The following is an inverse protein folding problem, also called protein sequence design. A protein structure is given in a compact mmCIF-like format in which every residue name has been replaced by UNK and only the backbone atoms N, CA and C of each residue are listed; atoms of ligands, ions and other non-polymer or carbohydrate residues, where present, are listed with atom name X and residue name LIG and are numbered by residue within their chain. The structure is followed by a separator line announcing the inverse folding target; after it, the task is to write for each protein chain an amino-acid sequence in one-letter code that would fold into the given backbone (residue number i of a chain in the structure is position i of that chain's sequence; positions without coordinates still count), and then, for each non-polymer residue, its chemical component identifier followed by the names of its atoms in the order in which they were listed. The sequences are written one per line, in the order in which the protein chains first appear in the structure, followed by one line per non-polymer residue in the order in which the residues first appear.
data_IF_108300084408
#
_entry.id   IF_108300084408
#
_cell.length_a   1.000
_cell.length_b   1.000
_cell.length_c   1.000
_cell.angle_alpha   90.00
_cell.angle_beta   90.00
_cell.angle_gamma   90.00
#
_symmetry.space_group_name_H-M   'P 1'
#
loop_
_entity.id
_entity.type
_entity.pdbx_description
1 polymer ?
#
# COMPACT_ATOMS: atom_id res chain seq x y z
N UNK A 1 -28.55 12.27 73.19
CA UNK A 1 -28.28 13.32 71.66
C UNK A 1 -26.75 12.10 71.41
N UNK A 2 -26.42 10.98 70.13
CA UNK A 2 -26.36 11.10 69.25
C UNK A 2 -26.38 10.24 68.25
N UNK A 3 -26.25 10.07 66.54
CA UNK A 3 -27.12 8.84 66.10
C UNK A 3 -26.14 8.37 65.24
N UNK A 4 -26.34 7.16 64.84
CA UNK A 4 -25.24 6.34 64.02
C UNK A 4 -24.89 7.06 62.66
N UNK A 5 -24.06 6.86 61.78
CA UNK A 5 -23.53 6.88 60.50
C UNK A 5 -22.77 6.19 59.96
N UNK A 6 -23.82 5.22 59.13
CA UNK A 6 -23.38 4.29 57.95
C UNK A 6 -23.09 4.83 56.55
N UNK A 7 -21.95 4.41 56.49
CA UNK A 7 -21.12 5.23 55.07
C UNK A 7 -21.58 4.37 54.02
N UNK A 8 -22.22 4.57 52.99
CA UNK A 8 -22.83 3.44 52.05
C UNK A 8 -20.70 3.92 50.83
N UNK A 9 -20.96 3.01 50.05
CA UNK A 9 -19.53 2.72 49.30
C UNK A 9 -20.35 2.48 48.07
N UNK A 10 -20.42 3.71 47.12
CA UNK A 10 -20.80 3.12 45.69
C UNK A 10 -20.43 2.93 45.08
N UNK A 11 -20.18 1.64 43.99
CA UNK A 11 -19.38 1.15 43.24
C UNK A 11 -19.43 1.60 41.66
N UNK A 12 -18.96 2.64 41.44
CA UNK A 12 -19.45 2.87 39.75
C UNK A 12 -18.76 1.58 39.16
N UNK A 13 -20.12 0.77 38.86
CA UNK A 13 -19.26 -0.23 37.30
C UNK A 13 -19.09 0.84 35.71
N UNK A 14 -17.48 0.53 36.04
CA UNK A 14 -17.46 1.11 34.51
C UNK A 14 -17.82 0.26 33.50
N UNK A 15 -18.68 1.22 32.52
CA UNK A 15 -19.07 -0.16 31.22
C UNK A 15 -17.85 0.33 30.66
N UNK A 16 -17.24 -1.48 30.16
CA UNK A 16 -16.36 -1.25 28.65
C UNK A 16 -16.89 -1.41 27.56
N UNK A 17 -16.86 -0.16 26.78
CA UNK A 17 -17.79 -0.14 25.20
C UNK A 17 -16.13 -0.99 24.87
N UNK A 18 -16.59 -2.50 24.48
CA UNK A 18 -16.17 -2.94 23.30
C UNK A 18 -15.98 -2.56 22.11
N UNK A 19 -15.08 -1.32 21.72
CA UNK A 19 -15.29 -0.59 20.27
C UNK A 19 -14.95 -1.64 19.83
N UNK A 20 -15.33 -1.75 18.27
CA UNK A 20 -15.26 -2.92 17.15
C UNK A 20 -13.86 -3.05 16.73
N UNK A 21 -12.89 -3.54 17.38
CA UNK A 21 -11.57 -3.77 16.75
C UNK A 21 -11.66 -4.28 14.78
N UNK A 22 -11.01 -2.86 13.79
CA UNK A 22 -10.99 -3.36 12.95
C UNK A 22 -9.57 -4.41 12.58
N UNK A 23 -10.07 -5.63 12.45
CA UNK A 23 -8.87 -6.76 12.38
C UNK A 23 -7.44 -6.08 11.91
N UNK A 24 -6.00 -5.83 12.39
CA UNK A 24 -4.95 -5.59 12.24
C UNK A 24 -5.06 -6.29 10.36
N UNK A 25 -4.63 -5.46 9.19
CA UNK A 25 -4.25 -6.40 8.20
C UNK A 25 -3.09 -7.07 8.23
N UNK A 26 -2.69 -8.12 7.48
CA UNK A 26 -1.52 -8.96 8.03
C UNK A 26 -0.70 -8.24 6.71
N UNK A 27 0.80 -8.11 6.89
CA UNK A 27 1.77 -8.57 5.41
C UNK A 27 1.61 -9.12 4.14
N UNK A 28 1.69 -8.57 3.28
CA UNK A 28 1.25 -9.24 1.90
C UNK A 28 2.95 -9.11 1.41
N UNK A 29 3.38 -10.49 0.56
CA UNK A 29 4.58 -10.34 0.30
C UNK A 29 4.93 -10.61 -1.26
N UNK A 30 5.99 -10.49 -2.05
CA UNK A 30 6.44 -10.76 -3.25
C UNK A 30 7.88 -11.87 -3.04
N UNK A 31 7.95 -12.73 -3.26
CA UNK A 31 8.90 -14.17 -3.32
C UNK A 31 9.10 -14.40 -4.65
N UNK A 32 10.33 -15.03 -4.82
CA UNK A 32 11.02 -15.55 -6.37
C UNK A 32 11.10 -14.52 -7.54
N UNK A 33 11.41 -13.36 -6.83
CA UNK A 33 10.89 -12.24 -8.53
C UNK A 33 12.14 -12.39 -9.24
N UNK A 34 12.39 -12.19 -10.21
CA UNK A 34 12.97 -12.25 -11.51
C UNK A 34 12.03 -11.77 -12.65
N UNK A 35 13.31 -11.64 -13.20
CA UNK A 35 13.33 -10.88 -14.64
C UNK A 35 14.58 -11.37 -15.76
N UNK A 36 14.01 -11.18 -17.29
CA UNK A 36 14.74 -12.01 -18.51
C UNK A 36 14.05 -11.26 -19.60
N UNK A 37 15.24 -10.46 -20.06
CA UNK A 37 15.12 -9.89 -21.49
C UNK A 37 15.79 -10.16 -22.54
N UNK A 38 15.62 -9.97 -23.61
CA UNK A 38 16.52 -9.58 -25.04
C UNK A 38 15.62 -8.68 -26.10
N UNK A 39 16.13 -8.83 -27.37
CA UNK A 39 15.91 -8.00 -28.14
C UNK A 39 14.28 -8.31 -28.55
N UNK A 40 13.79 -9.45 -28.17
CA UNK A 40 12.84 -9.49 -28.48
C UNK A 40 11.38 -10.12 -27.76
N UNK A 41 11.55 -10.33 -26.63
CA UNK A 41 10.67 -10.29 -25.57
C UNK A 41 11.47 -9.61 -24.50
N UNK A 42 10.27 -9.10 -23.37
CA UNK A 42 10.48 -9.05 -22.04
C UNK A 42 10.10 -9.78 -20.82
N UNK A 43 10.61 -10.62 -19.57
CA UNK A 43 9.50 -11.31 -19.15
C UNK A 43 10.07 -11.34 -17.88
N UNK A 44 8.83 -11.06 -16.78
CA UNK A 44 8.98 -10.33 -15.73
C UNK A 44 7.72 -12.08 -14.55
N UNK A 45 8.61 -12.52 -13.12
CA UNK A 45 7.87 -13.23 -12.90
C UNK A 45 7.89 -13.26 -11.16
N UNK A 46 6.81 -13.28 -10.46
CA UNK A 46 7.54 -13.73 -9.06
C UNK A 46 5.80 -14.30 -8.36
N UNK A 47 6.32 -15.15 -7.32
CA UNK A 47 4.94 -15.27 -6.09
C UNK A 47 4.53 -14.55 -5.05
N UNK A 48 3.17 -14.41 -5.36
CA UNK A 48 2.74 -12.62 -4.80
C UNK A 48 1.64 -13.27 -3.31
N UNK A 49 1.91 -12.69 -2.17
CA UNK A 49 1.26 -13.80 -1.00
C UNK A 49 0.37 -12.76 -0.69
N UNK A 50 -0.79 -12.45 -0.36
CA UNK A 50 -1.85 -11.81 0.33
C UNK A 50 -2.44 -12.30 1.30
N UNK A 51 -2.21 -12.58 2.17
CA UNK A 51 -3.04 -13.02 3.73
C UNK A 51 -3.92 -12.48 3.96
N UNK A 52 -4.95 -11.89 3.93
CA UNK A 52 -5.99 -11.16 3.75
C UNK A 52 -7.15 -11.65 3.10
N UNK A 53 -6.90 -12.17 1.79
CA UNK A 53 -7.51 -12.11 0.76
C UNK A 53 -7.55 -13.96 0.05
N UNK A 54 -6.18 -14.54 -0.01
CA UNK A 54 -5.96 -15.85 -0.31
C UNK A 54 -4.87 -16.26 1.02
N UNK A 55 -4.91 -17.80 1.35
CA UNK A 55 -3.56 -18.48 1.94
C UNK A 55 -2.74 -18.92 1.30
N UNK A 56 -2.97 -19.17 0.05
CA UNK A 56 -1.62 -19.48 -1.01
C UNK A 56 -1.43 -18.15 -1.96
N UNK A 57 0.12 -18.38 -1.95
CA UNK A 57 0.77 -17.80 -2.89
C UNK A 57 -0.06 -17.73 -4.61
N UNK A 58 0.22 -16.71 -4.87
CA UNK A 58 -0.51 -16.85 -6.85
C UNK A 58 0.63 -16.31 -7.26
N UNK A 59 1.21 -17.13 -8.28
CA UNK A 59 1.91 -16.64 -9.48
C UNK A 59 1.60 -15.69 -10.15
N UNK A 60 2.62 -14.54 -10.99
CA UNK A 60 2.25 -13.74 -11.56
C UNK A 60 3.33 -13.90 -12.67
N UNK A 61 2.92 -13.92 -14.23
CA UNK A 61 4.10 -14.05 -14.75
C UNK A 61 3.45 -13.16 -15.95
N UNK A 62 4.61 -11.95 -16.22
CA UNK A 62 4.20 -11.00 -17.60
C UNK A 62 5.35 -10.78 -18.75
N UNK A 63 4.46 -11.24 -19.63
CA UNK A 63 5.76 -11.68 -20.99
C UNK A 63 5.39 -10.04 -21.77
N UNK A 64 6.45 -9.39 -22.86
CA UNK A 64 5.76 -8.76 -23.62
C UNK A 64 6.81 -9.04 -24.42
N UNK A 65 6.24 -8.05 -25.77
CA UNK A 65 7.66 -7.84 -27.11
C UNK A 65 8.20 -6.44 -27.03
N UNK A 66 9.65 -6.96 -27.46
CA UNK A 66 10.69 -5.69 -27.59
C UNK A 66 11.16 -5.30 -28.63
N UNK A 67 11.28 -4.43 -29.35
CA UNK A 67 10.93 -2.82 -28.12
C UNK A 67 9.15 -2.54 -27.93
N UNK A 68 9.28 -2.47 -26.65
CA UNK A 68 7.40 -2.53 -26.07
C UNK A 68 7.37 -2.21 -25.20
N UNK A 69 6.48 -1.98 -24.58
CA UNK A 69 6.19 -2.17 -22.76
C UNK A 69 4.98 -3.46 -22.38
N UNK A 70 5.30 -3.43 -21.13
CA UNK A 70 4.24 -4.57 -20.48
C UNK A 70 2.88 -4.27 -20.28
N UNK A 71 2.37 -5.01 -20.78
CA UNK A 71 0.91 -5.23 -20.94
C UNK A 71 -0.06 -4.48 -19.60
N UNK A 72 -0.65 -3.13 -19.99
CA UNK A 72 -1.19 -2.62 -18.68
C UNK A 72 -2.39 -3.08 -18.22
N UNK A 73 -2.82 -4.09 -18.72
CA UNK A 73 -3.62 -5.07 -18.27
C UNK A 73 -3.74 -6.54 -17.37
N UNK A 74 -1.84 -6.47 -17.22
CA UNK A 74 -1.25 -8.15 -16.96
C UNK A 74 -1.74 -8.39 -15.66
N UNK A 75 -1.83 -9.76 -15.11
CA UNK A 75 -2.66 -9.80 -14.20
C UNK A 75 -2.41 -11.01 -13.56
N UNK A 76 -2.09 -11.56 -12.19
CA UNK A 76 -1.86 -12.72 -11.31
C UNK A 76 -2.67 -13.91 -12.16
N UNK A 77 -1.72 -15.35 -11.61
CA UNK A 77 -2.57 -16.23 -12.66
C UNK A 77 -4.27 -16.33 -12.12
N UNK A 78 -4.61 -15.98 -10.95
CA UNK A 78 -5.99 -16.07 -10.55
C UNK A 78 -6.62 -15.08 -10.62
N UNK A 79 -6.21 -13.76 -11.59
CA UNK A 79 -7.24 -12.63 -11.86
C UNK A 79 -7.28 -11.72 -10.65
N UNK A 80 -6.83 -11.71 -9.88
CA UNK A 80 -7.17 -10.85 -8.76
C UNK A 80 -6.49 -9.99 -8.45
N UNK A 81 -5.41 -9.57 -8.66
CA UNK A 81 -4.62 -8.78 -8.99
C UNK A 81 -4.33 -8.33 -9.77
N UNK A 82 -3.87 -6.97 -10.26
CA UNK A 82 -3.31 -6.15 -11.79
C UNK A 82 -1.89 -6.36 -11.13
N UNK A 83 -1.40 -6.49 -12.10
CA UNK A 83 0.30 -6.19 -12.34
C UNK A 83 0.66 -5.18 -13.47
N UNK A 84 1.05 -3.93 -12.82
CA UNK A 84 1.76 -3.28 -13.25
C UNK A 84 2.74 -2.11 -13.38
N UNK A 85 2.92 -1.49 -14.71
CA UNK A 85 4.47 -1.20 -14.57
C UNK A 85 4.35 0.41 -15.09
N UNK A 86 4.04 0.93 -13.95
CA UNK A 86 4.06 3.11 -14.24
C UNK A 86 4.48 3.70 -15.45
N UNK A 87 5.53 2.91 -15.20
CA UNK A 87 7.10 4.21 -15.55
C UNK A 87 7.42 3.30 -16.89
N UNK A 88 6.84 2.07 -17.30
CA UNK A 88 7.09 1.03 -18.14
C UNK A 88 8.09 0.36 -18.05
N UNK A 89 8.94 -0.73 -18.39
CA UNK A 89 10.08 -1.66 -18.70
C UNK A 89 11.16 -1.08 -19.63
N UNK A 90 11.89 -0.30 -19.71
CA UNK A 90 12.80 -0.23 -20.69
C UNK A 90 13.90 -0.87 -20.40
N UNK A 91 14.47 -1.14 -19.02
CA UNK A 91 15.85 -2.05 -19.05
C UNK A 91 15.04 -2.56 -18.20
N UNK A 92 15.60 -3.59 -17.73
CA UNK A 92 14.75 -5.03 -16.69
C UNK A 92 15.93 -4.42 -15.18
N UNK A 93 16.80 -4.27 -15.94
CA UNK A 93 17.86 -3.77 -14.25
C UNK A 93 17.03 -2.36 -13.32
N UNK A 94 16.40 -1.78 -14.24
CA UNK A 94 15.87 -0.72 -13.58
C UNK A 94 14.29 -0.84 -13.75
N UNK A 95 13.32 -0.59 -12.71
CA UNK A 95 11.70 -0.35 -13.28
C UNK A 95 11.26 -0.38 -11.58
N UNK A 96 9.41 0.12 -11.99
CA UNK A 96 9.04 0.39 -10.47
C UNK A 96 7.59 -1.22 -11.14
N UNK A 97 7.83 -2.15 -10.23
CA UNK A 97 6.34 -2.98 -10.07
C UNK A 97 5.30 -2.58 -9.41
N UNK A 98 4.07 -2.72 -9.66
CA UNK A 98 2.95 -2.43 -8.77
C UNK A 98 2.23 -3.58 -8.73
N UNK A 99 1.74 -3.84 -7.83
CA UNK A 99 0.82 -5.08 -7.59
C UNK A 99 -0.42 -4.75 -6.81
N UNK A 100 -1.67 -4.43 -7.58
CA UNK A 100 -2.75 -4.18 -6.89
C UNK A 100 -4.19 -4.91 -7.21
N UNK A 101 -4.90 -5.08 -6.14
CA UNK A 101 -5.91 -5.68 -5.84
C UNK A 101 -7.38 -5.01 -6.56
N UNK A 102 -7.55 -5.88 -7.43
CA UNK A 102 -8.71 -5.21 -8.76
C UNK A 102 -10.34 -4.64 -8.15
N UNK A 103 -10.44 -5.31 -7.11
CA UNK A 103 -11.74 -5.64 -5.95
C UNK A 103 -11.36 -4.83 -4.55
N UNK A 104 -9.97 -4.14 -4.42
CA UNK A 104 -9.71 -4.11 -2.48
C UNK A 104 -8.39 -2.69 -2.91
N UNK A 105 -8.29 -2.63 -1.99
CA UNK A 105 -6.97 -0.96 -1.33
C UNK A 105 -5.90 -1.52 -1.02
N UNK A 106 -5.80 -2.87 -1.14
CA UNK A 106 -4.27 -3.21 -1.45
C UNK A 106 -3.80 -3.04 -2.54
N UNK A 107 -2.62 -2.00 -2.28
CA UNK A 107 -1.25 -2.05 -3.30
C UNK A 107 -0.24 -2.17 -2.55
N UNK A 108 0.86 -2.95 -3.21
CA UNK A 108 2.21 -2.73 -2.89
C UNK A 108 2.66 -2.30 -4.50
N UNK A 109 4.16 -1.68 -4.28
CA UNK A 109 4.81 -1.21 -4.80
C UNK A 109 6.34 -0.76 -4.58
N UNK A 110 7.02 -1.49 -5.78
CA UNK A 110 8.39 -1.47 -4.79
C UNK A 110 9.35 -0.76 -6.58
N UNK A 111 10.16 -0.17 -6.45
CA UNK A 111 11.33 0.04 -7.35
C UNK A 111 12.35 -0.73 -7.32
N UNK A 112 12.88 -1.45 -8.31
CA UNK A 112 14.20 -2.25 -8.31
C UNK A 112 14.89 -1.13 -9.26
N UNK A 113 16.39 -1.40 -8.24
CA UNK A 113 17.73 -0.82 -9.20
C UNK A 113 18.79 -1.30 -9.16
N UNK A 114 18.73 -1.72 -9.94
CA UNK A 114 20.75 -2.82 -10.36
C UNK A 114 21.62 -1.86 -9.73
N UNK A 115 21.95 -0.50 -9.91
CA UNK A 115 22.86 0.12 -10.11
C UNK A 115 23.19 0.39 -8.95
N UNK A 116 22.05 0.49 -7.42
CA UNK A 116 22.01 1.13 -6.14
C UNK A 116 23.32 0.29 -5.45
N UNK A 117 23.74 0.91 -4.58
CA UNK A 117 24.63 0.18 -3.55
C UNK A 117 23.68 -0.66 -2.58
N UNK A 118 23.64 -1.99 -2.37
CA UNK A 118 23.37 -3.01 -1.03
C UNK A 118 22.01 -3.29 -1.94
N UNK A 119 21.72 -2.70 -2.80
CA UNK A 119 20.68 -3.47 -3.75
C UNK A 119 20.45 -5.12 -3.58
N UNK A 120 19.26 -5.70 -3.34
CA UNK A 120 18.59 -6.93 -3.59
C UNK A 120 18.33 -7.52 -5.14
N UNK A 121 18.11 -6.79 -5.73
CA UNK A 121 18.15 -6.99 -7.10
C UNK A 121 19.37 -7.18 -8.07
N UNK A 122 19.51 -8.02 -8.43
CA UNK A 122 20.66 -8.32 -9.15
C UNK A 122 20.87 -8.43 -10.40
N UNK A 123 21.63 -8.19 -11.65
CA UNK A 123 21.17 -8.52 -12.64
C UNK A 123 22.55 -9.07 -13.65
N UNK A 124 22.57 -9.48 -14.37
CA UNK A 124 23.98 -9.99 -15.32
C UNK A 124 23.98 -10.22 -16.76
N UNK A 125 24.41 -10.22 -17.63
CA UNK A 125 24.07 -10.27 -19.12
C UNK A 125 24.27 -12.00 -19.26
N UNK A 126 23.49 -12.53 -20.60
CA UNK A 126 23.26 -13.78 -20.86
C UNK A 126 24.00 -13.75 -22.20
N UNK A 127 25.48 -14.66 -22.07
CA UNK A 127 26.14 -14.71 -22.94
C UNK A 127 25.54 -15.78 -24.68
N UNK A 128 25.72 -15.02 -25.46
CA UNK A 128 25.08 -15.45 -26.82
C UNK A 128 23.44 -15.16 -27.37
N UNK A 129 23.16 -13.76 -26.16
CA UNK A 129 21.97 -13.46 -26.54
C UNK A 129 22.37 -12.31 -26.91
N UNK A 130 21.72 -11.81 -28.33
CA UNK A 130 21.89 -9.99 -28.44
C UNK A 130 21.48 -9.46 -26.86
N UNK A 131 21.76 -8.52 -26.41
CA UNK A 131 21.01 -7.45 -25.27
C UNK A 131 20.04 -8.50 -24.22
N UNK A 132 20.64 -9.75 -24.31
CA UNK A 132 20.67 -10.69 -23.29
C UNK A 132 20.89 -10.35 -21.90
N UNK A 133 19.54 -10.53 -20.83
CA UNK A 133 20.09 -10.06 -19.46
C UNK A 133 18.81 -11.05 -18.96
N UNK A 134 19.52 -11.12 -17.06
CA UNK A 134 19.00 -11.80 -16.42
C UNK A 134 18.86 -11.33 -15.36
N UNK A 135 17.63 -10.70 -14.15
CA UNK A 135 17.89 -10.29 -13.00
C UNK A 135 17.11 -11.23 -12.31
N UNK A 136 17.27 -11.25 -11.10
CA UNK A 136 16.85 -12.00 -10.09
C UNK A 136 16.65 -11.01 -8.36
N UNK A 137 15.74 -11.35 -7.45
CA UNK A 137 15.75 -10.35 -6.28
C UNK A 137 16.59 -11.64 -5.57
N UNK A 138 17.44 -11.30 -4.33
CA UNK A 138 17.54 -11.97 -3.23
C UNK A 138 16.80 -11.62 -1.96
N UNK A 139 16.29 -12.78 -2.04
CA UNK A 139 15.53 -13.08 -0.73
C UNK A 139 13.75 -12.42 -0.99
N UNK A 140 13.22 -11.98 0.44
CA UNK A 140 11.62 -11.55 -0.11
C UNK A 140 11.33 -10.04 0.38
N UNK A 141 10.25 -9.58 -0.17
CA UNK A 141 9.94 -8.40 -0.28
C UNK A 141 8.50 -7.99 0.55
N UNK A 142 8.16 -7.71 1.43
CA UNK A 142 7.30 -7.62 2.71
C UNK A 142 6.84 -6.83 2.92
N UNK A 143 5.83 -6.47 2.35
CA UNK A 143 4.94 -4.88 2.42
C UNK A 143 3.80 -4.89 3.76
N UNK A 144 4.37 -4.01 4.54
CA UNK A 144 3.23 -3.87 5.98
C UNK A 144 2.28 -2.84 5.49
N UNK A 145 1.02 -3.25 5.89
CA UNK A 145 0.00 -2.29 5.49
C UNK A 145 -0.01 -1.34 6.65
N UNK A 146 -0.18 -0.01 6.12
CA UNK A 146 -0.84 1.11 7.80
C UNK A 146 -1.83 0.01 8.57
N UNK A 147 -0.93 0.40 9.87
CA UNK A 147 -2.04 -0.55 11.46
C UNK A 147 -3.17 1.20 11.08
N UNK A 148 -4.51 0.45 11.47
CA UNK A 148 -5.04 1.46 11.47
C UNK A 148 -4.84 2.23 12.41
N UNK A 149 -4.21 3.20 13.15
CA UNK A 149 -4.16 4.15 13.71
C UNK A 149 -4.70 4.89 13.94
N UNK A 150 -5.95 4.88 15.27
CA UNK A 150 -6.39 6.13 15.54
C UNK A 150 -6.75 7.15 14.98
N UNK A 151 -7.82 7.53 14.40
CA UNK A 151 -8.03 8.83 14.10
C UNK A 151 -7.67 9.74 15.09
N UNK A 152 -7.23 11.36 15.26
CA UNK A 152 -7.41 11.97 16.00
C UNK A 152 -8.89 12.02 16.50
N UNK A 153 -9.31 12.14 17.41
CA UNK A 153 -10.38 12.72 18.29
C UNK A 153 -10.59 14.16 17.25
N UNK A 154 -11.36 14.60 16.75
CA UNK A 154 -11.94 15.65 16.47
C UNK A 154 -12.44 16.07 17.34
N UNK A 155 -11.96 16.55 18.16
CA UNK A 155 -12.48 17.95 19.49
C UNK A 155 -13.57 18.96 18.72
N UNK A 156 -14.64 18.20 18.43
CA UNK A 156 -15.77 19.22 17.90
C UNK A 156 -15.90 20.46 19.03
N UNK A 157 -14.87 21.64 18.69
CA UNK A 157 -15.16 22.79 19.40
C UNK A 157 -16.56 23.20 18.79
N UNK A 158 -17.99 23.19 19.10
CA UNK A 158 -18.96 23.92 18.98
C UNK A 158 -18.62 25.58 18.42
N UNK A 159 -18.62 25.99 17.40
CA UNK A 159 -18.43 27.03 16.89
C UNK A 159 -20.17 27.89 16.83
N UNK A 160 -20.68 28.38 18.37
CA UNK A 160 -21.88 29.41 17.77
C UNK A 160 -22.01 30.14 17.07
N UNK A 161 -22.95 30.03 15.40
CA UNK A 161 -23.45 31.01 14.71
C UNK A 161 -24.18 31.94 15.59
N UNK A 162 -23.86 33.28 15.46
CA UNK A 162 -24.53 34.53 15.76
C UNK A 162 -24.73 35.39 14.13
N UNK A 163 -25.85 35.41 13.54
CA UNK A 163 -26.36 36.31 12.33
C UNK A 163 -25.91 38.01 12.68
N UNK A 164 -25.84 38.49 11.24
CA UNK A 164 -25.79 39.79 10.59
C UNK A 164 -27.02 40.76 11.22
N UNK A 165 -27.22 41.87 11.47
CA UNK A 165 -27.65 43.13 11.26
C UNK A 165 -26.98 44.35 10.81
N UNK A 166 -27.57 45.24 9.67
CA UNK A 166 -26.74 46.72 9.91
C UNK A 166 -27.45 47.81 9.86
N UNK A 167 -27.24 48.88 10.49
CA UNK A 167 -27.76 50.00 10.44
C UNK A 167 -26.63 51.35 10.31
N UNK A 168 -26.84 52.17 9.57
CA UNK A 168 -26.06 53.51 8.70
C UNK A 168 -26.05 54.77 9.80
N UNK A 169 -24.99 55.75 9.36
CA UNK A 169 -24.90 57.19 9.87
C UNK A 169 -24.00 57.32 10.54
N UNK A 170 -23.07 58.41 9.93
CA UNK A 170 -23.11 59.67 9.63
C UNK A 170 -21.81 60.22 9.04
N UNK A 171 -21.70 61.00 7.90
CA UNK A 171 -20.96 62.43 7.64
C UNK A 171 -20.32 63.17 9.31
N UNK A 172 -19.75 63.80 8.86
CA UNK A 172 -18.47 64.90 8.18
C UNK A 172 -17.25 65.00 8.09
N UNK A 173 -17.10 65.60 6.56
CA UNK A 173 -16.08 66.76 6.44
C UNK A 173 -14.71 66.33 6.70
N UNK A 174 -13.81 66.97 5.88
CA UNK A 174 -13.10 67.50 5.23
C UNK A 174 -12.41 68.24 3.60
#
# INVERSE_FOLDING_TARGET
MKATTIGTLLLAAGTALAVPGKRAQKAVAISAFSASQNDQQGFVTFSFSDPNYNKAPINANVIWERPGNPPSNARTGDGAYLVQFPDGVDDISTFTLQVQRVNGTSRASLTVDDAEEDTNWHCHDVDGTENGKKCHYNGNIVFTPPSPSSSPSASASASPSVSPSPTPSAEPSS
#
